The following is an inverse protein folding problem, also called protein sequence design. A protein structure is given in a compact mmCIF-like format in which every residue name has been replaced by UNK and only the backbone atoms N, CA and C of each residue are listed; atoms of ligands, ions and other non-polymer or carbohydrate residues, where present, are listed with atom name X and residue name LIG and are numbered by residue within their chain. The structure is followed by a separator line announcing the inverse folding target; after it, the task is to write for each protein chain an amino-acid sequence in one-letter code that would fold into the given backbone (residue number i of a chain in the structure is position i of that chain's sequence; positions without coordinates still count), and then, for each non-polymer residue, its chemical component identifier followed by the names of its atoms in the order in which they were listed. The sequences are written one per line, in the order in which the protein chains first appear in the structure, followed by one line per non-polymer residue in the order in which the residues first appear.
data_IF_564256428951
#
_entry.id   IF_564256428951
#
_cell.length_a   1.000
_cell.length_b   1.000
_cell.length_c   1.000
_cell.angle_alpha   90.00
_cell.angle_beta   90.00
_cell.angle_gamma   90.00
#
_symmetry.space_group_name_H-M   'P 1'
#
loop_
_entity.id
_entity.type
_entity.pdbx_description
1 polymer ?
#
# COMPACT_ATOMS: atom_id res chain seq x y z
N UNK A 1 14.09 -48.35 76.32
CA UNK A 1 14.71 -47.62 75.16
C UNK A 1 15.48 -48.09 74.34
N UNK A 2 15.07 -47.73 72.62
CA UNK A 2 15.81 -48.09 71.97
C UNK A 2 15.37 -48.76 70.49
N UNK A 3 14.31 -48.82 69.93
CA UNK A 3 14.69 -48.18 68.94
C UNK A 3 14.02 -49.07 67.84
N UNK A 4 12.84 -49.12 66.90
CA UNK A 4 12.47 -50.20 65.72
C UNK A 4 13.47 -49.89 64.22
N UNK A 5 13.83 -50.81 64.25
CA UNK A 5 14.47 -50.73 62.63
C UNK A 5 13.52 -51.30 61.78
N UNK A 6 13.36 -50.16 60.72
CA UNK A 6 12.15 -50.63 59.63
C UNK A 6 13.27 -51.02 58.10
N UNK A 7 13.20 -52.12 58.08
CA UNK A 7 13.32 -52.21 55.91
C UNK A 7 13.36 -51.23 55.37
N UNK A 8 14.03 -50.96 54.28
CA UNK A 8 14.24 -49.73 53.55
C UNK A 8 12.85 -50.55 52.20
N UNK A 9 12.15 -49.79 51.85
CA UNK A 9 11.14 -49.65 50.88
C UNK A 9 11.90 -49.32 49.80
N UNK A 10 12.19 -50.31 48.85
CA UNK A 10 12.93 -49.92 46.98
C UNK A 10 11.73 -49.30 46.41
N UNK A 11 11.70 -47.79 46.00
CA UNK A 11 10.98 -46.59 45.71
C UNK A 11 11.23 -46.80 44.08
N UNK A 12 11.09 -47.48 43.57
CA UNK A 12 10.85 -47.79 41.62
C UNK A 12 10.54 -46.41 41.21
N UNK A 13 12.13 -45.44 40.81
CA UNK A 13 11.97 -44.43 39.85
C UNK A 13 11.98 -44.50 38.30
N UNK A 14 10.24 -44.59 37.89
CA UNK A 14 10.06 -44.82 36.69
C UNK A 14 10.19 -43.27 36.00
N UNK A 15 11.68 -43.36 35.23
CA UNK A 15 12.13 -42.39 34.16
C UNK A 15 10.75 -42.24 33.44
N UNK A 16 10.07 -41.00 33.16
CA UNK A 16 9.18 -40.67 31.83
C UNK A 16 9.78 -39.90 30.83
N UNK A 17 9.88 -40.43 30.16
CA UNK A 17 10.30 -39.68 28.92
C UNK A 17 10.15 -38.89 28.09
N UNK A 18 9.88 -37.35 28.22
CA UNK A 18 8.44 -36.72 27.21
C UNK A 18 9.41 -36.00 26.37
N UNK A 19 9.03 -36.93 25.03
CA UNK A 19 9.46 -36.45 23.65
C UNK A 19 8.91 -35.44 23.40
N UNK A 20 9.43 -33.82 23.57
CA UNK A 20 8.89 -32.47 22.50
C UNK A 20 8.70 -33.01 21.59
N UNK A 21 7.97 -33.65 20.66
CA UNK A 21 7.77 -33.46 19.29
C UNK A 21 7.70 -32.00 19.16
N UNK A 22 8.83 -31.20 18.70
CA UNK A 22 9.14 -29.90 17.74
C UNK A 22 8.15 -30.44 16.45
N UNK A 23 6.87 -30.64 16.35
CA UNK A 23 6.27 -30.18 15.36
C UNK A 23 6.48 -28.96 14.68
N UNK A 24 6.98 -29.07 13.61
CA UNK A 24 7.38 -28.01 12.92
C UNK A 24 5.93 -27.52 11.97
N UNK A 25 5.16 -26.98 12.86
CA UNK A 25 4.11 -26.45 12.28
C UNK A 25 4.50 -25.29 11.23
N UNK A 26 3.85 -25.60 9.75
CA UNK A 26 4.00 -25.20 8.94
C UNK A 26 3.10 -23.41 9.19
N UNK A 27 3.94 -22.63 9.46
CA UNK A 27 3.45 -21.01 9.37
C UNK A 27 3.06 -20.84 7.98
N UNK A 28 1.59 -20.68 8.24
CA UNK A 28 1.03 -20.89 6.77
C UNK A 28 1.03 -18.92 6.92
N UNK A 29 1.92 -18.30 6.55
CA UNK A 29 2.07 -16.89 5.96
C UNK A 29 0.63 -16.79 4.98
N UNK A 30 -0.52 -16.04 5.32
CA UNK A 30 -1.33 -15.39 4.82
C UNK A 30 -0.78 -14.61 3.98
N UNK A 31 -0.66 -14.51 2.51
CA UNK A 31 -0.05 -13.56 1.54
C UNK A 31 -1.60 -12.79 2.12
N UNK A 32 -0.55 -11.23 2.29
CA UNK A 32 -1.25 -9.87 2.34
C UNK A 32 -2.17 -9.63 1.02
N UNK A 33 -3.38 -9.32 1.51
CA UNK A 33 -4.40 -8.99 0.13
C UNK A 33 -4.02 -7.95 -0.64
N UNK A 34 -2.97 -7.36 -1.30
CA UNK A 34 -2.97 -5.98 -2.15
C UNK A 34 -4.29 -5.37 -3.11
N UNK A 35 -4.96 -6.04 -3.26
CA UNK A 35 -5.76 -5.76 -4.10
C UNK A 35 -7.43 -5.65 -3.34
N UNK A 36 -7.34 -5.19 -2.22
CA UNK A 36 -8.36 -4.48 -1.77
C UNK A 36 -8.49 -3.07 -2.30
N UNK A 37 -9.94 -2.69 -2.58
CA UNK A 37 -10.00 -1.13 -3.05
C UNK A 37 -9.73 -0.05 -2.00
N UNK A 38 -8.80 1.29 -2.19
CA UNK A 38 -8.67 2.06 -0.75
C UNK A 38 -9.44 2.80 -1.52
N UNK A 39 -9.43 3.51 -2.59
CA UNK A 39 -9.47 4.75 -3.37
C UNK A 39 -10.01 4.90 -4.55
N UNK A 40 -11.15 4.98 -5.30
CA UNK A 40 -11.32 5.58 -6.61
C UNK A 40 -11.85 7.32 -7.32
N UNK A 41 -11.19 7.89 -8.04
CA UNK A 41 -11.60 9.20 -8.56
C UNK A 41 -11.58 8.88 -10.19
N UNK A 42 -12.83 9.01 -10.55
CA UNK A 42 -13.18 8.96 -12.16
C UNK A 42 -13.78 10.25 -12.74
N UNK A 43 -13.29 10.68 -13.89
CA UNK A 43 -13.65 11.68 -14.70
C UNK A 43 -15.19 11.25 -14.86
N UNK A 44 -16.15 12.02 -14.83
CA UNK A 44 -17.17 12.39 -15.28
C UNK A 44 -17.45 12.53 -16.61
N UNK A 45 -16.98 12.81 -17.33
CA UNK A 45 -16.57 12.88 -18.66
C UNK A 45 -16.45 11.22 -18.78
N UNK A 46 -17.25 10.82 -20.20
CA UNK A 46 -17.06 9.51 -20.66
C UNK A 46 -16.35 9.46 -22.24
N UNK A 47 -15.69 8.68 -22.74
CA UNK A 47 -15.63 8.31 -23.76
C UNK A 47 -16.52 8.55 -25.08
N UNK A 48 -16.31 9.70 -25.65
CA UNK A 48 -17.35 9.76 -26.81
C UNK A 48 -16.14 8.97 -28.47
N UNK A 49 -16.48 7.68 -27.92
CA UNK A 49 -16.04 6.71 -28.87
C UNK A 49 -16.94 5.38 -29.90
N UNK A 50 -17.07 6.71 -31.14
CA UNK A 50 -17.91 5.99 -31.63
C UNK A 50 -17.26 4.77 -33.17
N UNK A 51 -15.93 5.24 -32.51
CA UNK A 51 -14.80 3.91 -34.33
C UNK A 51 -14.66 3.05 -33.30
N UNK A 52 -14.30 3.55 -31.88
CA UNK A 52 -13.59 2.44 -30.87
C UNK A 52 -12.16 2.54 -30.29
N UNK A 53 -12.00 3.65 -31.20
CA UNK A 53 -10.40 3.67 -30.63
C UNK A 53 -9.88 4.23 -29.63
N UNK A 54 -10.81 5.20 -28.49
CA UNK A 54 -10.28 5.18 -26.78
C UNK A 54 -10.65 4.04 -26.25
N UNK A 55 -11.45 3.40 -26.64
CA UNK A 55 -11.58 2.17 -25.65
C UNK A 55 -10.03 1.23 -26.28
N UNK A 56 -9.94 1.07 -27.28
CA UNK A 56 -8.28 0.49 -28.01
C UNK A 56 -7.23 0.66 -27.23
N UNK A 57 -7.23 2.19 -27.46
CA UNK A 57 -6.03 2.54 -27.13
C UNK A 57 -5.84 2.43 -25.08
N UNK A 58 -6.93 2.56 -24.65
CA UNK A 58 -6.96 2.42 -23.19
C UNK A 58 -6.84 1.09 -22.51
N UNK A 59 -7.39 0.23 -23.65
CA UNK A 59 -7.08 -1.33 -23.45
C UNK A 59 -5.20 -1.95 -23.67
N UNK A 60 -4.87 -0.71 -25.20
CA UNK A 60 -3.63 -1.24 -24.98
C UNK A 60 -2.48 -0.83 -23.92
N UNK A 61 -2.97 0.37 -23.44
CA UNK A 61 -2.21 1.02 -22.34
C UNK A 61 -1.97 0.30 -21.31
N UNK A 62 -3.37 -0.19 -20.97
CA UNK A 62 -3.82 -1.27 -19.35
C UNK A 62 -2.84 -2.58 -19.96
N UNK A 63 -3.08 -3.44 -21.10
CA UNK A 63 -1.62 -4.07 -21.32
C UNK A 63 -0.24 -3.83 -20.91
N UNK A 64 0.23 -3.02 -21.68
CA UNK A 64 1.46 -2.04 -21.47
C UNK A 64 2.09 -2.29 -19.88
N UNK A 65 0.91 -1.44 -18.90
CA UNK A 65 1.36 -1.42 -17.81
C UNK A 65 1.02 -2.27 -17.10
N UNK A 66 0.65 -3.58 -17.71
CA UNK A 66 0.47 -4.75 -16.69
C UNK A 66 1.46 -5.62 -17.00
N UNK A 67 2.10 -4.99 -18.44
CA UNK A 67 2.78 -6.19 -18.85
C UNK A 67 4.70 -5.78 -18.05
N UNK A 68 4.72 -4.27 -17.50
CA UNK A 68 5.93 -3.69 -17.39
C UNK A 68 5.76 -4.16 -15.79
N UNK A 69 4.63 -4.28 -15.22
CA UNK A 69 4.21 -4.51 -13.56
C UNK A 69 5.61 -5.78 -13.46
N UNK A 70 5.63 -6.64 -14.45
CA UNK A 70 6.10 -8.25 -14.31
C UNK A 70 7.76 -7.79 -13.59
N UNK A 71 8.31 -6.48 -14.42
CA UNK A 71 9.66 -6.41 -14.30
C UNK A 71 9.89 -5.13 -13.27
N UNK A 72 9.45 -3.98 -13.06
CA UNK A 72 9.59 -2.42 -12.29
C UNK A 72 8.34 -2.70 -11.30
N UNK A 73 8.34 -1.47 -10.53
CA UNK A 73 7.62 -1.52 -9.61
C UNK A 73 7.20 -0.41 -10.13
N UNK A 74 7.36 0.55 -11.09
CA UNK A 74 7.05 1.63 -11.64
C UNK A 74 7.00 2.25 -13.36
N UNK A 75 6.00 2.27 -13.34
CA UNK A 75 6.26 2.84 -15.23
C UNK A 75 5.16 3.88 -15.57
N UNK A 76 5.54 4.77 -16.58
CA UNK A 76 4.68 5.28 -17.45
C UNK A 76 4.36 4.69 -18.61
N UNK A 77 3.31 4.73 -19.52
CA UNK A 77 2.89 4.35 -20.77
C UNK A 77 1.56 5.32 -21.48
N UNK A 78 2.27 5.63 -22.60
CA UNK A 78 0.97 6.32 -23.13
C UNK A 78 0.65 5.27 -24.78
N UNK A 79 -0.96 5.49 -25.21
CA UNK A 79 -1.22 4.45 -26.30
C UNK A 79 -2.30 5.67 -27.17
N UNK A 80 -2.17 5.51 -28.33
CA UNK A 80 -2.14 5.99 -29.77
C UNK A 80 -1.91 7.32 -29.79
N UNK A 81 -2.50 8.37 -30.69
CA UNK A 81 -1.76 9.56 -31.43
C UNK A 81 -2.60 10.63 -31.04
N UNK A 82 -2.48 11.87 -30.85
CA UNK A 82 -3.18 12.98 -30.66
C UNK A 82 -4.35 13.29 -31.60
N UNK A 83 -5.57 13.74 -31.60
CA UNK A 83 -6.49 13.75 -30.10
C UNK A 83 -6.69 12.79 -29.16
N UNK A 84 -6.17 11.21 -29.62
CA UNK A 84 -6.85 10.03 -29.21
C UNK A 84 -5.70 9.51 -28.27
N UNK A 85 -4.50 10.12 -27.88
CA UNK A 85 -3.55 9.42 -26.85
C UNK A 85 -4.06 9.40 -25.60
N UNK A 86 -3.72 8.21 -24.71
CA UNK A 86 -4.02 7.81 -23.71
C UNK A 86 -2.83 8.13 -22.73
N UNK A 87 -2.25 8.68 -21.73
CA UNK A 87 -1.35 8.62 -20.52
C UNK A 87 -1.80 7.82 -19.79
N UNK A 88 -0.67 6.95 -19.34
CA UNK A 88 -1.00 6.58 -18.17
C UNK A 88 0.14 5.82 -17.01
N UNK A 89 0.05 5.26 -15.86
CA UNK A 89 0.96 4.93 -14.72
C UNK A 89 0.86 4.00 -14.04
N UNK A 90 1.55 2.94 -13.74
CA UNK A 90 0.65 2.80 -12.65
C UNK A 90 2.08 2.92 -11.66
N UNK A 91 1.65 2.58 -10.66
CA UNK A 91 2.84 2.73 -9.16
C UNK A 91 2.32 1.42 -7.76
N UNK A 92 3.24 0.57 -8.12
CA UNK A 92 3.38 -0.48 -6.82
C UNK A 92 3.62 0.08 -5.87
N UNK A 93 3.17 -0.76 -4.34
CA UNK A 93 4.03 -0.31 -2.87
C UNK A 93 5.19 -0.44 -3.26
N UNK A 94 6.27 0.15 -2.41
CA UNK A 94 8.11 0.40 -2.73
C UNK A 94 8.76 -1.37 -2.28
N UNK A 95 7.85 -1.81 -1.23
CA UNK A 95 8.49 -3.24 -0.77
C UNK A 95 7.51 -3.95 -1.24
N UNK A 96 7.28 -3.74 -2.38
CA UNK A 96 6.27 -5.41 -3.29
C UNK A 96 7.37 -5.86 -3.95
N UNK A 97 7.42 -7.25 -4.19
CA UNK A 97 8.14 -7.62 -5.48
C UNK A 97 7.71 -7.50 -6.28
N UNK A 98 8.38 -7.34 -7.82
CA UNK A 98 7.63 -7.69 -9.22
C UNK A 98 6.26 -8.41 -9.24
N UNK A 99 6.76 -9.92 -8.67
CA UNK A 99 5.23 -10.65 -8.81
C UNK A 99 4.24 -10.24 -8.31
N UNK A 100 4.44 -9.91 -6.95
CA UNK A 100 3.10 -9.42 -5.83
C UNK A 100 2.69 -7.67 -6.74
N UNK A 101 3.65 -6.88 -7.35
CA UNK A 101 3.21 -6.03 -7.95
C UNK A 101 2.49 -6.82 -9.24
N UNK A 102 2.95 -7.31 -10.06
CA UNK A 102 2.64 -7.76 -11.17
C UNK A 102 0.59 -8.70 -10.87
N UNK A 103 0.73 -9.20 -9.43
CA UNK A 103 -0.30 -9.60 -9.25
C UNK A 103 -1.64 -8.69 -8.66
N UNK A 104 -0.92 -7.62 -8.03
CA UNK A 104 -1.73 -6.29 -8.00
C UNK A 104 -2.67 -5.96 -9.41
N UNK A 105 -1.39 -5.09 -10.21
CA UNK A 105 -1.64 -4.36 -11.56
C UNK A 105 -2.48 -5.16 -12.10
N UNK A 106 -2.34 -6.20 -12.14
CA UNK A 106 -3.08 -7.62 -12.98
C UNK A 106 -5.05 -7.39 -12.85
N UNK A 107 -4.92 -7.02 -11.45
CA UNK A 107 -6.38 -6.49 -11.28
C UNK A 107 -7.35 -5.14 -11.85
N UNK A 108 -6.05 -4.29 -11.94
CA UNK A 108 -6.59 -2.67 -11.96
C UNK A 108 -7.38 -2.83 -13.40
N UNK A 109 -7.64 -3.64 -14.40
CA UNK A 109 -8.12 -2.90 -15.64
C UNK A 109 -9.49 -3.76 -15.28
N UNK A 110 -9.42 -4.74 -14.77
CA UNK A 110 -11.28 -5.22 -14.17
C UNK A 110 -11.81 -4.55 -13.28
N UNK A 111 -11.34 -3.89 -11.94
CA UNK A 111 -11.40 -2.91 -11.51
C UNK A 111 -11.46 -1.60 -11.55
N UNK A 112 -11.04 -1.10 -12.28
CA UNK A 112 -10.99 0.44 -13.19
C UNK A 112 -12.58 -0.13 -13.82
N UNK A 113 -12.56 -0.75 -14.67
CA UNK A 113 -14.06 -0.74 -15.37
C UNK A 113 -15.27 -1.05 -14.80
N UNK A 114 -14.91 -1.95 -13.97
CA UNK A 114 -16.44 -2.22 -12.77
C UNK A 114 -16.86 -0.23 -11.85
N UNK A 115 -15.43 0.36 -11.28
CA UNK A 115 -15.90 1.24 -10.48
C UNK A 115 -16.06 2.69 -11.25
N UNK A 116 -15.10 2.66 -12.60
CA UNK A 116 -14.89 4.31 -13.04
C UNK A 116 -15.67 3.56 -15.03
N UNK A 117 -16.07 2.92 -14.80
CA UNK A 117 -16.75 2.53 -16.26
C UNK A 117 -15.86 3.32 -17.43
N UNK A 118 -16.19 3.97 -18.27
CA UNK A 118 -15.69 4.29 -19.82
C UNK A 118 -15.50 5.76 -19.31
N UNK A 119 -14.78 6.07 -18.31
CA UNK A 119 -14.41 7.64 -17.95
C UNK A 119 -12.53 7.74 -18.34
N UNK A 120 -12.82 8.85 -18.96
CA UNK A 120 -11.80 9.56 -19.56
C UNK A 120 -10.51 10.25 -18.78
N UNK A 121 -10.49 9.34 -17.63
CA UNK A 121 -9.44 9.57 -16.50
C UNK A 121 -10.19 8.69 -15.85
N UNK A 122 -8.86 8.34 -14.72
CA UNK A 122 -9.34 7.52 -13.60
C UNK A 122 -7.91 7.43 -12.85
N UNK A 123 -8.38 7.47 -11.47
CA UNK A 123 -7.20 7.29 -10.40
C UNK A 123 -7.96 6.16 -9.65
N UNK A 124 -7.17 4.83 -9.29
CA UNK A 124 -7.54 3.63 -8.60
C UNK A 124 -6.27 3.07 -7.67
N UNK A 125 -6.75 3.52 -6.82
CA UNK A 125 -5.31 2.93 -5.29
C UNK A 125 -5.76 1.49 -4.99
N UNK A 126 -5.61 0.55 -5.24
CA UNK A 126 -5.66 -0.90 -4.14
C UNK A 126 -4.39 -0.79 -3.09
N UNK A 127 -4.54 -1.53 -2.10
CA UNK A 127 -3.63 -1.69 -0.86
C UNK A 127 -2.48 -1.85 -1.55
N UNK A 128 -1.87 -2.42 -2.33
CA UNK A 128 -0.46 -2.72 -2.86
C UNK A 128 -0.09 -1.76 -4.29
N UNK A 129 -1.08 -1.44 -5.23
CA UNK A 129 -0.64 -0.31 -6.00
C UNK A 129 -1.48 0.31 -6.51
N UNK A 130 -1.17 1.35 -7.38
CA UNK A 130 -2.38 2.35 -8.18
C UNK A 130 -2.02 2.32 -9.19
N UNK A 131 -2.93 2.83 -9.94
CA UNK A 131 -2.73 3.26 -11.56
C UNK A 131 -3.49 4.71 -11.50
N UNK A 132 -2.69 5.11 -12.29
CA UNK A 132 -4.26 6.83 -13.01
C UNK A 132 -4.10 6.74 -14.87
N UNK A 133 -5.13 6.82 -14.91
CA UNK A 133 -4.98 6.85 -16.85
C UNK A 133 -6.17 8.29 -16.98
N UNK A 134 -5.31 9.34 -17.97
CA UNK A 134 -6.30 10.19 -18.25
C UNK A 134 -5.84 10.60 -20.02
N UNK A 135 -7.01 11.00 -20.53
CA UNK A 135 -6.81 11.42 -22.00
C UNK A 135 -5.33 12.76 -22.15
N UNK A 136 -5.43 12.76 -23.93
CA UNK A 136 -4.11 14.19 -23.49
C UNK A 136 -5.10 15.32 -23.51
N UNK A 137 -4.37 16.53 -22.67
CA UNK A 137 -4.95 17.62 -22.46
C UNK A 137 -6.37 17.46 -21.29
N UNK A 138 -6.36 16.33 -20.65
CA UNK A 138 -7.34 16.34 -19.49
C UNK A 138 -6.84 17.20 -18.15
N UNK A 139 -7.68 18.10 -17.90
CA UNK A 139 -7.36 19.27 -16.86
C UNK A 139 -6.30 18.05 -15.81
N UNK A 140 -4.90 18.40 -15.59
CA UNK A 140 -4.69 18.09 -14.35
C UNK A 140 -5.10 18.80 -13.07
N UNK A 141 -5.40 17.32 -11.75
CA UNK A 141 -5.42 17.94 -10.47
C UNK A 141 -4.22 18.09 -10.02
N UNK A 142 -4.03 19.36 -9.32
CA UNK A 142 -2.89 20.12 -8.05
C UNK A 142 -2.28 18.51 -7.70
N UNK A 143 -0.58 18.53 -8.00
CA UNK A 143 -0.21 17.60 -6.69
C UNK A 143 -0.57 17.44 -5.51
N UNK A 144 -0.56 18.79 -4.94
CA UNK A 144 -0.93 18.90 -3.81
C UNK A 144 -2.66 18.71 -3.10
N UNK A 145 -3.28 18.64 -4.06
CA UNK A 145 -4.49 18.17 -3.93
C UNK A 145 -5.11 16.43 -3.05
N UNK A 146 -5.69 16.93 -1.64
CA UNK A 146 -5.70 15.93 -1.12
C UNK A 146 -7.45 14.76 -1.75
N UNK A 147 -7.26 13.84 -2.06
CA UNK A 147 -7.93 13.35 -2.93
C UNK A 147 -8.73 12.02 -1.81
N UNK A 148 -8.11 11.13 -0.89
CA UNK A 148 -8.33 10.55 0.14
C UNK A 148 -8.38 10.42 1.68
N UNK A 149 -8.82 10.66 2.47
CA UNK A 149 -8.64 10.12 3.99
C UNK A 149 -9.58 9.22 4.03
N UNK A 150 -8.95 8.12 5.51
CA UNK A 150 -9.60 7.77 6.59
C UNK A 150 -9.24 7.59 7.96
N UNK A 151 -9.86 7.79 8.78
CA UNK A 151 -9.50 8.39 10.41
C UNK A 151 -9.84 7.04 10.51
N UNK A 152 -9.60 6.81 12.12
CA UNK A 152 -9.56 5.17 12.43
C UNK A 152 -10.92 5.81 14.03
N UNK A 153 -10.53 4.85 14.68
CA UNK A 153 -11.45 5.35 15.93
C UNK A 153 -10.46 6.34 16.69
N UNK A 154 -11.12 7.53 17.45
CA UNK A 154 -10.88 7.88 18.46
C UNK A 154 -10.34 7.62 19.63
N UNK A 155 -9.57 8.00 20.40
CA UNK A 155 -9.60 7.52 21.93
C UNK A 155 -9.09 9.33 22.62
N UNK A 156 -9.85 8.97 23.97
CA UNK A 156 -9.54 9.98 24.71
C UNK A 156 -8.00 9.94 25.32
N UNK A 157 -7.52 11.13 25.65
CA UNK A 157 -6.14 11.19 26.18
C UNK A 157 -4.96 10.91 25.88
N UNK A 158 -4.47 11.29 24.79
CA UNK A 158 -2.84 10.56 24.21
C UNK A 158 -2.29 11.47 23.62
N UNK A 159 -1.92 13.14 24.11
CA UNK A 159 -1.02 14.15 23.68
C UNK A 159 0.87 12.81 23.22
N UNK A 160 0.26 11.86 24.26
CA UNK A 160 1.67 11.06 24.03
C UNK A 160 1.34 10.15 22.83
N UNK A 161 0.48 9.69 22.59
CA UNK A 161 0.23 9.01 21.23
C UNK A 161 0.98 10.37 19.74
N UNK A 162 -0.23 11.31 19.68
CA UNK A 162 0.21 12.12 19.01
C UNK A 162 1.49 12.54 19.13
N UNK A 163 2.33 12.53 19.92
CA UNK A 163 3.44 12.89 20.12
C UNK A 163 4.57 11.87 19.53
N UNK A 164 4.24 10.52 19.19
CA UNK A 164 4.72 9.40 18.90
C UNK A 164 4.37 9.61 17.52
N UNK A 165 3.00 9.94 16.89
CA UNK A 165 2.81 10.19 15.80
C UNK A 165 3.60 11.25 14.73
N UNK A 166 3.75 12.13 15.20
CA UNK A 166 4.74 13.19 15.04
C UNK A 166 5.82 12.62 14.35
N UNK A 167 6.51 12.18 15.44
CA UNK A 167 8.07 11.58 15.54
C UNK A 167 8.12 10.62 14.34
N UNK A 168 6.73 9.61 13.93
CA UNK A 168 6.74 9.06 13.05
C UNK A 168 6.53 9.25 11.68
N UNK A 169 5.84 10.57 11.83
CA UNK A 169 5.68 11.64 10.28
C UNK A 169 7.07 11.58 9.82
N UNK A 170 7.64 12.57 10.86
CA UNK A 170 9.38 13.23 10.97
C UNK A 170 10.24 12.01 10.12
N UNK A 171 10.07 10.95 10.57
CA UNK A 171 10.77 10.15 10.15
C UNK A 171 10.91 9.49 8.78
N UNK A 172 9.10 9.36 8.36
CA UNK A 172 8.81 8.94 7.08
C UNK A 172 9.20 9.92 6.12
N UNK A 173 8.83 11.55 6.34
CA UNK A 173 9.48 12.56 5.69
C UNK A 173 11.23 12.46 5.22
N UNK A 174 12.08 12.41 5.94
CA UNK A 174 13.60 12.15 6.02
C UNK A 174 13.54 10.93 5.42
N UNK A 175 13.13 9.70 5.33
CA UNK A 175 13.24 8.64 4.76
C UNK A 175 12.45 8.58 3.17
N UNK A 176 11.67 9.08 2.92
CA UNK A 176 11.56 9.32 1.82
C UNK A 176 12.26 10.15 0.65
N UNK A 177 12.87 11.32 1.49
CA UNK A 177 14.38 12.10 0.93
C UNK A 177 15.73 11.54 0.45
N UNK A 178 15.75 10.49 1.61
CA UNK A 178 17.41 10.04 2.02
C UNK A 178 17.60 8.41 1.47
N UNK A 179 15.93 7.86 1.14
CA UNK A 179 16.04 6.76 0.53
C UNK A 179 16.18 6.80 -1.06
N UNK A 180 17.04 5.11 -1.47
CA UNK A 180 16.83 4.90 -3.58
C UNK A 180 15.38 4.92 -4.01
N UNK A 181 14.67 4.71 -3.15
CA UNK A 181 13.11 4.68 -3.50
C UNK A 181 12.42 5.65 -2.70
N UNK A 182 11.36 6.33 -3.36
CA UNK A 182 10.90 7.71 -2.91
C UNK A 182 9.45 6.82 -1.76
N UNK A 183 10.00 5.95 -1.33
CA UNK A 183 8.93 5.58 -0.17
C UNK A 183 10.06 4.97 0.92
N UNK A 184 8.98 4.93 2.18
CA UNK A 184 9.12 4.54 3.49
C UNK A 184 8.37 3.49 4.05
N UNK A 185 8.95 2.79 5.15
CA UNK A 185 8.12 2.45 6.16
C UNK A 185 8.94 2.24 7.37
N UNK A 186 8.09 2.36 8.70
CA UNK A 186 9.28 1.80 9.83
C UNK A 186 8.11 2.13 11.05
N UNK A 187 8.70 2.12 12.29
CA UNK A 187 7.64 2.15 13.69
C UNK A 187 8.43 3.16 14.25
N UNK A 188 7.69 3.84 15.20
CA UNK A 188 8.45 4.25 16.12
C UNK A 188 7.29 4.43 17.67
N UNK A 189 7.83 3.24 18.71
CA UNK A 189 6.77 3.40 19.93
C UNK A 189 5.59 2.94 19.51
N UNK A 190 5.60 2.00 18.49
CA UNK A 190 4.55 0.82 18.43
C UNK A 190 3.77 1.71 17.41
N UNK A 191 3.92 2.97 17.10
CA UNK A 191 3.20 3.47 15.97
C UNK A 191 3.77 3.52 14.29
N UNK A 192 3.18 2.28 13.58
CA UNK A 192 3.86 2.22 12.30
C UNK A 192 3.41 3.24 11.54
N UNK A 193 4.02 3.50 10.32
CA UNK A 193 3.94 4.58 9.43
C UNK A 193 4.75 4.01 8.31
N UNK A 194 3.89 4.31 6.73
CA UNK A 194 4.24 4.17 5.74
C UNK A 194 4.08 5.39 4.71
N UNK A 195 5.29 5.92 4.05
CA UNK A 195 5.01 7.49 2.88
C UNK A 195 5.57 6.58 1.70
N UNK A 196 4.68 7.12 0.55
CA UNK A 196 5.66 6.75 -0.94
C UNK A 196 5.08 8.00 -1.33
N UNK A 197 5.66 8.60 -2.37
CA UNK A 197 5.22 9.67 -3.81
C UNK A 197 5.37 8.39 -5.05
N UNK A 198 4.83 9.27 -5.92
CA UNK A 198 4.97 9.07 -7.24
C UNK A 198 6.42 9.00 -8.16
N UNK A 199 6.50 7.95 -8.51
CA UNK A 199 8.27 7.26 -8.90
C UNK A 199 8.69 8.15 -9.80
N UNK A 200 7.99 8.77 -10.40
CA UNK A 200 8.28 10.12 -11.35
C UNK A 200 8.74 11.83 -11.05
N UNK A 201 8.28 11.90 -9.14
CA UNK A 201 8.86 12.73 -8.76
C UNK A 201 10.09 13.35 -8.16
N UNK A 202 10.52 14.55 -8.43
CA UNK A 202 12.08 15.14 -7.21
C UNK A 202 11.96 14.29 -5.76
N UNK A 203 13.50 13.97 -5.51
CA UNK A 203 12.95 13.78 -3.62
C UNK A 203 13.08 15.23 -3.04
N UNK A 204 12.79 16.30 -3.56
CA UNK A 204 12.34 17.59 -2.67
C UNK A 204 10.96 17.77 -2.86
N UNK A 205 10.53 17.25 -3.95
CA UNK A 205 9.16 17.60 -4.10
C UNK A 205 8.43 16.33 -3.73
N UNK A 206 8.71 15.27 -3.29
CA UNK A 206 8.79 14.10 -2.03
C UNK A 206 8.32 14.50 -1.10
N UNK A 207 9.76 15.18 -0.19
CA UNK A 207 9.35 15.30 0.99
C UNK A 207 8.44 16.57 1.21
N UNK A 208 8.39 16.93 0.19
CA UNK A 208 7.28 18.27 0.79
C UNK A 208 5.83 17.66 0.38
N UNK A 209 5.53 16.69 -0.60
CA UNK A 209 4.37 16.25 -0.65
C UNK A 209 3.95 15.19 0.39
N UNK A 210 4.75 14.75 1.05
CA UNK A 210 4.55 13.91 2.31
C UNK A 210 4.57 14.52 3.67
N UNK A 211 5.13 15.93 3.56
CA UNK A 211 5.17 16.85 4.70
C UNK A 211 3.30 17.54 4.33
N UNK A 212 2.93 17.72 3.21
CA UNK A 212 1.67 18.28 3.39
C UNK A 212 0.56 17.23 3.56
N UNK A 213 0.82 15.79 3.30
CA UNK A 213 -0.17 14.68 3.56
C UNK A 213 -0.25 14.84 5.22
N UNK A 214 0.75 14.53 5.89
CA UNK A 214 1.34 14.29 7.40
C UNK A 214 0.09 15.54 7.75
N UNK A 215 0.76 16.97 7.39
CA UNK A 215 -0.35 18.13 8.29
C UNK A 215 -1.73 18.30 7.74
N UNK A 216 -2.18 17.33 6.71
CA UNK A 216 -3.77 17.24 6.52
C UNK A 216 -4.26 16.38 7.15
N UNK A 217 -3.40 14.98 7.71
CA UNK A 217 -3.77 13.57 8.03
C UNK A 217 -3.40 14.47 10.04
N UNK A 218 -2.73 15.35 10.46
CA UNK A 218 -3.19 15.82 11.62
C UNK A 218 -4.21 16.63 11.98
N UNK A 219 -4.38 17.35 11.05
CA UNK A 219 -5.83 18.91 10.98
C UNK A 219 -6.57 17.85 10.81
N UNK A 220 -7.03 16.64 10.43
CA UNK A 220 -8.32 16.10 10.13
C UNK A 220 -8.40 14.82 10.22
N UNK A 221 -7.34 13.82 11.16
CA UNK A 221 -7.22 12.93 11.93
C UNK A 221 -6.55 13.02 13.16
N UNK A 222 -6.66 14.26 13.66
CA UNK A 222 -5.96 14.48 14.93
C UNK A 222 -5.59 13.44 16.28
N UNK A 223 -7.45 13.06 15.97
CA UNK A 223 -7.30 12.44 17.21
C UNK A 223 -7.50 10.83 17.02
N UNK A 224 -7.38 10.19 15.82
CA UNK A 224 -7.10 8.91 15.61
C UNK A 224 -6.37 8.21 15.77
N UNK A 225 -6.47 7.14 16.26
CA UNK A 225 -5.13 6.04 16.63
C UNK A 225 -4.88 5.48 15.52
N UNK A 226 -5.36 5.12 14.16
CA UNK A 226 -4.95 4.18 13.31
C UNK A 226 -5.60 5.68 11.64
N UNK A 227 -5.60 4.78 10.51
CA UNK A 227 -6.56 4.71 9.75
C UNK A 227 -7.52 4.17 9.12
#
# INVERSE_FOLDING_TARGET
MGLPRKSPSLLSVSLVSITIFLGSFPFVATAADYTNLVFKGCADQKFQDPSGLYLQNLKNLMQDLVSQSSQRTFSTAASGEDPNAINGLYQCRGDLSTSQCYSCVSKIPKISDKVCGKAVAARVQLSGCYLRYEISGFKQVPETEFLYKVCGSSSSGRTEFEKRRETAFNMAEEGVKSGSSLFYTGDYQSVYVLAQCQGDMGTANCGDCVKTAFETAKNDCGDSVSA
#
